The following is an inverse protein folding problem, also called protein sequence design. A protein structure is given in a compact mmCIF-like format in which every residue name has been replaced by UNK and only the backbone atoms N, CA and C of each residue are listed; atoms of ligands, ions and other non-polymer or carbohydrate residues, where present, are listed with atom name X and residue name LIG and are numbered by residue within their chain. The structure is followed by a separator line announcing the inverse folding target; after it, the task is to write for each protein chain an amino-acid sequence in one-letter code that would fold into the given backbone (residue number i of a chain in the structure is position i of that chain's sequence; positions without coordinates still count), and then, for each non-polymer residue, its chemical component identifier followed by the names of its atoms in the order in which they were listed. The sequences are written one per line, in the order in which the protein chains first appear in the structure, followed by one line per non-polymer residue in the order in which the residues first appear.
data_IF_730600235258
#
_entry.id   IF_730600235258
#
_cell.length_a   1.000
_cell.length_b   1.000
_cell.length_c   1.000
_cell.angle_alpha   90.00
_cell.angle_beta   90.00
_cell.angle_gamma   90.00
#
_symmetry.space_group_name_H-M   'P 1'
#
loop_
_entity.id
_entity.type
_entity.pdbx_description
1 polymer ?
#
# COMPACT_ATOMS: atom_id res chain seq x y z
N UNK A 1 -1.61 -31.02 -7.88
CA UNK A 1 -2.24 -30.16 -8.77
C UNK A 1 -1.39 -28.45 -8.85
N UNK A 2 -2.36 -28.31 -7.99
CA UNK A 2 -2.19 -26.57 -7.30
C UNK A 2 -1.00 -25.72 -7.23
N UNK A 3 0.43 -26.72 -6.51
CA UNK A 3 1.28 -26.45 -6.98
C UNK A 3 2.13 -26.06 -8.12
N UNK A 4 1.53 -27.06 -9.24
CA UNK A 4 1.87 -27.08 -10.35
C UNK A 4 1.59 -26.36 -11.44
N UNK A 5 0.80 -25.15 -11.30
CA UNK A 5 -0.14 -24.62 -11.77
C UNK A 5 0.87 -22.66 -11.61
N UNK A 6 1.03 -22.96 -10.54
CA UNK A 6 1.90 -21.86 -9.87
C UNK A 6 3.22 -21.58 -9.96
N UNK A 7 4.03 -23.12 -9.96
CA UNK A 7 5.08 -22.98 -10.58
C UNK A 7 5.44 -22.71 -12.28
N UNK A 8 4.25 -23.36 -13.06
CA UNK A 8 4.41 -23.11 -14.30
C UNK A 8 4.02 -21.18 -14.68
N UNK A 9 3.67 -21.06 -13.93
CA UNK A 9 3.38 -19.26 -14.33
C UNK A 9 4.57 -18.48 -13.69
N UNK A 10 5.49 -19.12 -12.72
CA UNK A 10 6.62 -18.44 -12.31
C UNK A 10 7.62 -18.69 -13.64
N UNK A 11 7.81 -19.90 -14.09
CA UNK A 11 8.57 -20.24 -14.88
C UNK A 11 8.56 -19.49 -16.31
N UNK A 12 7.53 -19.77 -16.88
CA UNK A 12 7.03 -18.28 -17.73
C UNK A 12 7.50 -16.83 -17.42
N UNK A 13 6.99 -16.23 -16.55
CA UNK A 13 7.22 -15.12 -16.42
C UNK A 13 9.01 -15.35 -15.79
N UNK A 14 9.42 -16.21 -15.59
CA UNK A 14 11.02 -16.58 -15.40
C UNK A 14 11.87 -15.55 -16.91
N UNK A 15 10.80 -16.34 -17.89
CA UNK A 15 11.61 -16.00 -19.17
C UNK A 15 11.38 -14.55 -19.82
N UNK A 16 10.53 -14.16 -18.78
CA UNK A 16 9.83 -12.64 -19.38
C UNK A 16 11.01 -11.80 -18.69
N UNK A 17 11.04 -12.07 -17.38
CA UNK A 17 12.23 -11.42 -16.71
C UNK A 17 13.64 -11.38 -17.00
N UNK A 18 13.76 -12.79 -17.51
CA UNK A 18 15.08 -12.85 -18.29
C UNK A 18 15.40 -12.08 -19.80
N UNK A 19 14.05 -11.92 -20.32
CA UNK A 19 14.34 -11.11 -21.45
C UNK A 19 14.45 -9.71 -21.04
N UNK A 20 13.70 -9.30 -20.05
CA UNK A 20 13.68 -7.58 -19.82
C UNK A 20 15.05 -7.46 -19.32
N UNK A 21 15.32 -7.92 -18.24
CA UNK A 21 16.96 -8.17 -17.57
C UNK A 21 18.17 -8.86 -18.08
N UNK A 22 18.86 -8.06 -18.48
CA UNK A 22 20.06 -9.07 -18.32
C UNK A 22 20.93 -9.79 -17.25
N UNK A 23 20.59 -9.38 -16.01
CA UNK A 23 20.89 -9.92 -14.65
C UNK A 23 19.86 -9.27 -13.39
N UNK A 24 19.34 -10.17 -12.93
CA UNK A 24 18.62 -10.11 -11.69
C UNK A 24 19.36 -10.78 -10.33
N UNK A 25 19.84 -10.08 -9.23
CA UNK A 25 20.34 -10.53 -7.94
C UNK A 25 19.31 -10.62 -7.14
N UNK A 26 19.60 -11.48 -6.21
CA UNK A 26 19.05 -11.72 -5.14
C UNK A 26 20.07 -11.66 -3.81
N UNK A 27 19.76 -10.36 -2.74
CA UNK A 27 20.52 -10.71 -1.76
C UNK A 27 19.58 -10.90 -0.50
N UNK A 28 19.87 -11.50 0.62
CA UNK A 28 19.85 -11.92 1.85
C UNK A 28 18.88 -12.63 2.13
N UNK A 29 18.62 -13.62 0.61
CA UNK A 29 17.59 -14.65 0.50
C UNK A 29 17.77 -15.77 2.05
N UNK A 30 18.43 -16.21 1.97
CA UNK A 30 19.12 -16.80 3.55
C UNK A 30 17.96 -16.05 4.76
N UNK A 31 18.32 -14.63 4.71
CA UNK A 31 17.57 -14.71 6.22
C UNK A 31 15.83 -15.00 5.82
N UNK A 32 15.44 -15.67 4.85
CA UNK A 32 13.91 -16.08 4.88
C UNK A 32 13.61 -17.20 5.88
N UNK A 33 12.82 -16.97 6.68
CA UNK A 33 12.25 -17.94 7.42
C UNK A 33 12.02 -19.37 7.09
N UNK A 34 12.71 -20.27 7.11
CA UNK A 34 12.31 -21.62 6.02
C UNK A 34 10.69 -21.87 6.36
N UNK A 35 10.11 -21.97 7.58
CA UNK A 35 8.77 -22.60 8.36
C UNK A 35 8.14 -21.13 8.88
N UNK A 36 7.05 -21.55 8.90
CA UNK A 36 5.99 -20.50 9.73
C UNK A 36 5.43 -19.09 8.95
N UNK A 37 4.53 -18.40 9.09
CA UNK A 37 4.06 -17.38 8.45
C UNK A 37 5.16 -16.33 8.14
N UNK A 38 4.91 -15.77 7.38
CA UNK A 38 5.74 -14.15 6.67
C UNK A 38 4.53 -13.13 6.01
N UNK A 39 4.79 -12.21 6.70
CA UNK A 39 4.56 -11.07 5.49
C UNK A 39 6.01 -10.63 4.85
N UNK A 40 5.88 -10.62 3.74
CA UNK A 40 6.99 -9.66 2.88
C UNK A 40 6.45 -8.30 2.35
N UNK A 41 7.31 -7.46 3.19
CA UNK A 41 6.96 -5.75 2.51
C UNK A 41 7.94 -5.59 1.67
N UNK A 42 8.12 -5.44 0.00
CA UNK A 42 8.22 -4.94 -0.51
C UNK A 42 8.08 -3.25 -0.71
N UNK A 43 9.32 -2.25 -0.86
CA UNK A 43 9.28 -1.25 -1.24
C UNK A 43 11.11 -0.88 -1.63
N UNK A 44 11.25 0.22 -2.66
CA UNK A 44 9.57 1.29 -3.69
C UNK A 44 10.02 -0.04 -4.45
N UNK A 45 8.40 0.51 -4.77
CA UNK A 45 7.50 -0.28 -5.88
C UNK A 45 6.99 0.23 -7.13
N UNK A 46 8.43 0.29 -7.76
CA UNK A 46 8.50 1.11 -8.59
C UNK A 46 7.85 0.52 -10.05
N UNK A 47 7.13 -0.48 -10.18
CA UNK A 47 6.38 -1.38 -11.45
C UNK A 47 5.67 -2.85 -10.55
N UNK A 48 4.95 -2.38 -10.27
CA UNK A 48 3.69 -3.32 -9.63
C UNK A 48 3.38 -4.75 -10.30
N UNK A 49 3.84 -4.88 -11.49
CA UNK A 49 3.55 -6.41 -12.11
C UNK A 49 4.72 -7.21 -11.17
N UNK A 50 6.08 -6.22 -12.10
CA UNK A 50 7.24 -6.88 -11.91
C UNK A 50 8.25 -6.88 -10.74
N UNK A 51 7.66 -5.93 -9.62
CA UNK A 51 8.04 -6.38 -8.45
C UNK A 51 7.14 -7.50 -7.66
N UNK A 52 5.97 -7.79 -7.93
CA UNK A 52 5.60 -9.07 -7.30
C UNK A 52 6.67 -10.15 -8.02
N UNK A 53 6.13 -10.24 -9.27
CA UNK A 53 7.09 -11.49 -10.12
C UNK A 53 8.66 -11.99 -9.73
N UNK A 54 9.16 -10.49 -9.21
CA UNK A 54 10.78 -10.62 -8.56
C UNK A 54 10.40 -11.50 -7.19
N UNK A 55 9.38 -10.74 -6.12
CA UNK A 55 8.99 -10.91 -5.02
C UNK A 55 8.60 -12.60 -4.91
N UNK A 56 7.92 -13.69 -5.61
CA UNK A 56 7.69 -14.47 -5.53
C UNK A 56 8.39 -15.56 -6.52
N UNK A 57 9.32 -15.19 -7.49
CA UNK A 57 10.70 -16.07 -8.02
C UNK A 57 11.23 -16.09 -6.97
N UNK A 58 11.96 -15.06 -6.09
CA UNK A 58 13.41 -15.16 -5.33
C UNK A 58 13.10 -15.07 -3.70
N UNK A 59 11.76 -15.32 -3.31
CA UNK A 59 11.46 -15.25 -2.04
C UNK A 59 11.89 -17.17 -1.55
N UNK A 60 11.54 -17.53 -2.43
CA UNK A 60 11.88 -19.34 -2.27
C UNK A 60 10.75 -20.28 -1.57
N UNK A 61 10.00 -19.37 -1.40
CA UNK A 61 8.69 -19.97 -0.62
C UNK A 61 7.01 -19.16 -1.47
N UNK A 62 6.08 -19.73 -1.71
CA UNK A 62 4.93 -19.63 -2.13
C UNK A 62 4.52 -17.95 -1.40
N UNK A 63 4.32 -17.01 -2.33
CA UNK A 63 3.84 -15.83 -2.06
C UNK A 63 2.28 -15.36 -2.34
N UNK A 64 1.52 -15.45 -1.78
CA UNK A 64 0.05 -14.87 -1.94
C UNK A 64 0.20 -13.36 -2.22
N UNK A 65 0.18 -12.34 -3.50
CA UNK A 65 0.17 -11.03 -3.49
C UNK A 65 -1.32 -10.60 -3.52
N UNK A 66 -1.25 -9.35 -2.58
CA UNK A 66 -2.54 -8.62 -2.44
C UNK A 66 -2.60 -7.95 -3.79
N UNK A 67 -3.56 -8.03 -4.79
CA UNK A 67 -3.79 -6.85 -5.79
C UNK A 67 -5.42 -6.57 -5.72
N UNK A 68 -5.28 -5.00 -6.70
CA UNK A 68 -6.16 -3.98 -6.21
C UNK A 68 -6.96 -4.68 -7.53
N UNK A 69 -8.74 -4.64 -7.45
CA UNK A 69 -9.85 -4.78 -7.76
C UNK A 69 -9.61 -4.44 -9.64
N UNK A 70 -9.43 -2.72 -9.45
CA UNK A 70 -9.06 -2.11 -10.74
C UNK A 70 -8.23 -2.80 -11.55
N UNK A 71 -7.05 -3.56 -10.96
CA UNK A 71 -6.26 -4.52 -11.74
C UNK A 71 -6.84 -5.57 -12.88
N UNK A 72 -7.66 -6.00 -11.95
CA UNK A 72 -8.52 -7.32 -12.38
C UNK A 72 -9.49 -7.02 -13.38
N UNK A 73 -10.47 -6.12 -12.84
CA UNK A 73 -11.44 -5.23 -13.72
C UNK A 73 -11.11 -4.78 -14.99
N UNK A 74 -9.69 -4.30 -15.01
CA UNK A 74 -9.65 -3.78 -16.87
C UNK A 74 -8.63 -4.64 -17.55
N UNK A 75 -7.89 -5.87 -16.48
CA UNK A 75 -7.37 -6.56 -17.16
C UNK A 75 -7.76 -7.95 -17.36
N UNK A 76 -8.32 -8.33 -18.87
CA UNK A 76 -8.94 -9.79 -18.64
C UNK A 76 -7.38 -10.94 -18.48
N UNK A 77 -6.55 -10.86 -18.67
CA UNK A 77 -5.58 -11.69 -18.60
C UNK A 77 -4.91 -11.76 -17.59
N UNK A 78 -5.08 -10.13 -16.22
CA UNK A 78 -4.73 -10.40 -15.12
C UNK A 78 -5.48 -10.86 -14.07
N UNK A 79 -6.37 -10.73 -14.25
CA UNK A 79 -7.79 -11.57 -13.39
C UNK A 79 -7.46 -12.97 -13.75
N UNK A 80 -7.40 -13.51 -14.62
CA UNK A 80 -6.71 -15.20 -15.33
C UNK A 80 -5.59 -15.31 -14.12
N UNK A 81 -4.85 -14.52 -14.36
CA UNK A 81 -3.64 -14.83 -13.64
C UNK A 81 -3.24 -14.65 -12.40
N UNK A 82 -4.07 -13.42 -11.63
CA UNK A 82 -4.70 -13.45 -10.19
C UNK A 82 -4.71 -14.65 -9.67
N UNK A 83 -6.02 -15.13 -10.05
CA UNK A 83 -6.84 -16.50 -9.75
C UNK A 83 -5.55 -18.25 -9.94
N UNK A 84 -4.96 -17.67 -10.92
CA UNK A 84 -3.58 -18.70 -10.88
C UNK A 84 -2.61 -18.89 -9.92
N UNK A 85 -2.24 -17.66 -9.13
CA UNK A 85 -1.11 -17.51 -8.27
C UNK A 85 -1.98 -17.34 -6.65
N UNK A 86 -3.66 -17.31 -6.77
CA UNK A 86 -4.29 -17.22 -5.35
C UNK A 86 -3.99 -16.09 -4.81
N UNK A 87 -3.32 -14.77 -5.81
CA UNK A 87 -3.66 -13.49 -5.46
C UNK A 87 -5.15 -13.13 -4.17
N UNK A 88 -4.58 -12.78 -3.06
CA UNK A 88 -5.49 -11.60 -2.18
C UNK A 88 -6.21 -10.61 -2.89
N UNK A 89 -7.43 -10.24 -2.99
CA UNK A 89 -8.44 -9.46 -3.87
C UNK A 89 -8.42 -8.12 -2.78
N UNK A 90 -8.22 -7.09 -3.78
CA UNK A 90 -8.20 -5.67 -2.48
C UNK A 90 -8.93 -4.54 -3.06
N UNK A 91 -10.18 -4.26 -2.67
CA UNK A 91 -11.08 -2.98 -2.76
C UNK A 91 -10.24 -2.15 -2.47
N UNK A 92 -10.04 -1.27 -3.01
CA UNK A 92 -9.50 0.18 -2.52
C UNK A 92 -10.73 1.90 -2.36
N UNK A 93 -11.12 2.54 -1.63
CA UNK A 93 -11.67 3.61 -1.63
C UNK A 93 -11.29 4.56 -3.23
N UNK A 94 -10.19 4.54 -3.28
CA UNK A 94 -10.06 5.43 -4.72
C UNK A 94 -10.00 4.86 -5.99
N UNK A 95 -10.45 3.67 -5.67
CA UNK A 95 -11.34 2.48 -7.00
C UNK A 95 -12.16 3.18 -7.84
N UNK A 96 -12.95 2.97 -6.01
CA UNK A 96 -14.53 3.44 -6.54
C UNK A 96 -14.65 5.08 -6.36
N UNK A 97 -13.90 5.85 -6.34
CA UNK A 97 -13.86 7.07 -6.54
C UNK A 97 -14.70 7.69 -7.49
N UNK A 98 -15.42 8.69 -7.43
CA UNK A 98 -16.51 9.18 -8.19
C UNK A 98 -16.00 11.13 -7.97
N UNK A 99 -16.07 11.66 -9.26
CA UNK A 99 -16.03 13.20 -8.99
C UNK A 99 -17.40 13.78 -8.56
N UNK A 100 -17.33 14.36 -7.43
CA UNK A 100 -18.76 15.83 -7.26
C UNK A 100 -18.89 16.33 -8.06
N UNK A 101 -20.75 16.08 -7.80
CA UNK A 101 -21.11 17.08 -8.33
C UNK A 101 -21.13 18.25 -7.86
N UNK A 102 -20.88 19.84 -8.47
CA UNK A 102 -21.35 20.87 -8.22
C UNK A 102 -19.88 21.42 -7.30
N UNK A 103 -19.82 22.14 -6.47
CA UNK A 103 -18.51 22.57 -5.99
C UNK A 103 -18.50 22.53 -4.01
N UNK A 104 -17.53 23.06 -3.46
CA UNK A 104 -17.96 23.14 -2.06
C UNK A 104 -17.11 23.77 -1.61
N UNK A 105 -17.39 24.48 -0.37
CA UNK A 105 -16.77 25.75 0.03
C UNK A 105 -16.91 25.75 1.39
N UNK A 106 -15.76 26.52 2.64
CA UNK A 106 -15.67 27.01 3.93
C UNK A 106 -16.59 28.30 3.88
N UNK A 107 -18.17 28.05 4.76
CA UNK A 107 -18.63 29.55 4.63
C UNK A 107 -18.31 30.35 6.10
N UNK A 108 -16.89 31.14 5.72
CA UNK A 108 -16.37 32.19 6.68
C UNK A 108 -17.64 32.60 7.79
N UNK A 109 -18.82 33.15 7.25
CA UNK A 109 -20.45 33.46 8.12
C UNK A 109 -20.51 32.00 8.68
N UNK A 110 -20.63 30.77 8.83
CA UNK A 110 -20.79 30.25 9.61
C UNK A 110 -20.09 29.21 11.19
N UNK A 111 -18.77 30.20 11.41
CA UNK A 111 -17.85 29.86 12.08
C UNK A 111 -17.35 28.38 11.91
N UNK A 112 -18.02 27.39 11.47
CA UNK A 112 -17.73 26.13 12.17
C UNK A 112 -16.50 25.29 10.99
N UNK A 113 -15.52 24.89 11.16
CA UNK A 113 -14.75 24.32 10.25
C UNK A 113 -15.10 22.89 9.48
N UNK A 114 -15.92 22.39 10.42
CA UNK A 114 -16.05 20.73 10.52
C UNK A 114 -17.65 20.96 9.04
N UNK A 115 -17.94 22.19 8.90
CA UNK A 115 -19.28 22.39 8.04
C UNK A 115 -19.06 22.52 6.64
N UNK A 116 -19.38 22.02 5.95
CA UNK A 116 -18.93 21.79 4.31
C UNK A 116 -20.12 22.59 3.53
N UNK A 117 -20.77 23.73 2.75
CA UNK A 117 -21.27 23.95 2.04
C UNK A 117 -20.95 23.75 0.34
N UNK A 118 -22.38 23.33 -0.36
CA UNK A 118 -22.04 23.01 -1.59
C UNK A 118 -22.68 24.31 -2.55
N UNK A 119 -22.16 24.08 -3.58
CA UNK A 119 -22.84 24.95 -4.47
C UNK A 119 -23.20 23.69 -5.88
N UNK A 120 -24.70 24.04 -6.08
CA UNK A 120 -25.63 23.06 -7.08
C UNK A 120 -24.47 21.40 -6.80
N UNK A 121 -24.31 21.24 -5.95
CA UNK A 121 -23.76 19.87 -5.16
C UNK A 121 -25.47 19.14 -5.06
N UNK A 122 -25.75 18.02 -5.30
CA UNK A 122 -26.36 16.85 -4.75
C UNK A 122 -25.92 15.71 -3.42
N UNK A 123 -25.29 16.02 -2.58
CA UNK A 123 -25.15 15.34 -1.23
C UNK A 123 -25.80 14.43 -1.07
N UNK A 124 -26.98 14.19 -1.20
CA UNK A 124 -27.98 13.16 -0.51
C UNK A 124 -28.22 12.00 -1.51
N UNK A 125 -27.55 12.22 -2.59
CA UNK A 125 -27.62 11.14 -3.87
C UNK A 125 -26.14 10.98 -4.06
N UNK A 126 -25.02 11.47 -3.85
CA UNK A 126 -23.83 10.76 -4.21
C UNK A 126 -22.94 10.54 -2.47
N UNK A 127 -23.41 10.96 -1.36
CA UNK A 127 -22.76 10.55 -0.36
C UNK A 127 -23.30 9.78 0.20
N UNK A 128 -22.80 9.16 1.03
CA UNK A 128 -23.53 8.27 2.32
C UNK A 128 -22.44 8.51 3.41
N UNK A 129 -23.64 8.66 5.06
CA UNK A 129 -22.81 8.90 6.38
C UNK A 129 -21.18 7.60 6.39
N UNK A 130 -19.99 8.26 6.67
CA UNK A 130 -18.95 6.84 6.38
C UNK A 130 -17.78 7.42 5.53
N UNK A 131 -18.53 8.02 3.81
CA UNK A 131 -18.07 8.39 2.87
C UNK A 131 -16.91 9.71 3.22
N UNK A 132 -15.95 9.21 2.25
CA UNK A 132 -15.03 10.54 3.00
C UNK A 132 -14.97 11.69 1.03
N UNK A 133 -15.18 12.45 1.55
CA UNK A 133 -14.58 13.55 0.22
C UNK A 133 -13.08 14.02 0.64
N UNK A 134 -12.27 14.26 -0.74
CA UNK A 134 -11.48 14.74 -0.92
C UNK A 134 -11.16 16.08 -1.75
N UNK A 135 -10.29 17.05 -1.83
CA UNK A 135 -10.06 18.20 -2.09
C UNK A 135 -8.99 18.00 -3.26
N UNK A 136 -9.38 18.46 -4.66
CA UNK A 136 -8.07 18.83 -5.73
C UNK A 136 -6.72 18.28 -4.96
N UNK A 137 -6.07 17.89 -6.08
CA UNK A 137 -4.30 17.43 -6.30
C UNK A 137 -4.20 16.81 -4.44
N UNK A 138 -4.90 16.01 -3.92
CA UNK A 138 -4.90 15.21 -2.62
C UNK A 138 -4.78 16.66 -1.21
N UNK A 139 -4.89 18.03 -1.63
CA UNK A 139 -4.86 18.37 -0.56
C UNK A 139 -6.14 18.06 0.96
N UNK A 140 -6.59 16.97 0.93
CA UNK A 140 -6.80 16.48 2.42
C UNK A 140 -8.26 15.76 1.62
N UNK A 141 -8.23 14.72 2.96
CA UNK A 141 -9.58 13.84 3.04
C UNK A 141 -10.02 14.13 4.34
N UNK A 142 -11.56 14.19 3.94
CA UNK A 142 -12.27 13.69 5.45
C UNK A 142 -13.57 12.97 5.60
N UNK A 143 -13.92 12.11 6.28
CA UNK A 143 -14.81 11.59 6.50
C UNK A 143 -16.28 12.16 6.98
N UNK A 144 -17.42 11.65 6.32
CA UNK A 144 -18.80 12.55 6.29
C UNK A 144 -19.30 12.06 7.71
N UNK A 145 -19.92 12.30 8.46
CA UNK A 145 -20.16 12.08 9.62
C UNK A 145 -21.67 12.49 9.69
N UNK A 146 -22.40 13.71 8.97
CA UNK A 146 -23.33 13.66 8.80
C UNK A 146 -24.41 14.35 7.55
N UNK A 147 -25.05 13.94 6.75
CA UNK A 147 -25.70 14.87 5.90
C UNK A 147 -27.14 15.63 5.78
N UNK A 148 -26.36 17.01 5.91
CA UNK A 148 -27.98 17.79 6.46
C UNK A 148 -28.95 17.98 5.66
N UNK A 149 -28.50 18.27 4.14
CA UNK A 149 -29.13 18.65 3.00
C UNK A 149 -27.90 18.57 1.39
N UNK A 150 -28.61 18.82 0.20
CA UNK A 150 -28.15 18.68 -0.68
C UNK A 150 -27.03 19.51 -0.85
N UNK A 151 -26.94 20.60 -0.16
CA UNK A 151 -25.81 21.60 -0.19
C UNK A 151 -25.34 21.43 1.10
N UNK A 152 -25.61 20.60 2.66
CA UNK A 152 -24.64 20.64 3.65
C UNK A 152 -24.59 19.31 3.94
N UNK A 153 -22.80 19.25 4.26
CA UNK A 153 -22.53 18.06 5.16
C UNK A 153 -21.65 18.60 6.46
N UNK A 154 -21.23 17.75 7.31
CA UNK A 154 -20.77 17.67 8.50
C UNK A 154 -19.63 16.79 8.21
N UNK A 155 -18.14 17.11 8.36
CA UNK A 155 -17.12 16.51 7.93
C UNK A 155 -16.40 16.13 9.85
N UNK A 156 -15.70 14.87 9.99
CA UNK A 156 -14.98 14.13 11.21
C UNK A 156 -13.94 15.23 11.90
N UNK A 157 -13.22 15.20 10.28
CA UNK A 157 -11.77 16.57 10.52
C UNK A 157 -11.87 17.24 9.71
N UNK A 158 -11.50 18.62 10.04
CA UNK A 158 -11.43 19.74 9.74
C UNK A 158 -10.18 20.06 8.45
N UNK A 159 -10.35 20.26 7.41
CA UNK A 159 -9.14 20.73 6.99
C UNK A 159 -8.16 21.37 7.13
N UNK A 160 -6.92 21.63 7.81
CA UNK A 160 -5.62 22.45 8.06
C UNK A 160 -4.89 22.99 7.34
N UNK A 161 -4.41 21.67 6.37
CA UNK A 161 -3.33 22.38 5.70
C UNK A 161 -3.60 24.08 4.96
N UNK A 162 -2.83 24.89 4.58
CA UNK A 162 -3.11 26.08 3.95
C UNK A 162 -3.46 25.84 3.01
N UNK A 163 -3.02 25.17 1.58
CA UNK A 163 -3.50 24.47 0.20
C UNK A 163 -4.97 24.54 0.11
N UNK A 164 -5.24 23.85 1.41
CA UNK A 164 -6.58 23.10 1.52
C UNK A 164 -7.71 24.23 1.85
N UNK A 165 -6.88 24.85 2.96
CA UNK A 165 -7.78 26.12 3.17
C UNK A 165 -8.06 27.37 1.99
N UNK A 166 -7.23 27.54 1.32
CA UNK A 166 -6.78 28.18 -0.09
C UNK A 166 -7.70 27.93 -0.77
N UNK A 167 -8.31 26.47 -1.49
CA UNK A 167 -9.07 26.42 -2.40
C UNK A 167 -10.50 25.80 -1.71
N UNK A 168 -10.77 25.97 -0.37
CA UNK A 168 -11.88 25.98 0.23
C UNK A 168 -12.71 27.51 0.21
N UNK A 169 -11.79 28.20 0.65
CA UNK A 169 -11.97 29.95 0.56
C UNK A 169 -12.36 30.78 -0.62
N UNK A 170 -11.75 30.20 -1.70
CA UNK A 170 -11.72 30.92 -2.97
C UNK A 170 -13.74 30.88 -3.42
N UNK A 171 -14.01 32.43 -4.53
CA UNK A 171 -15.42 32.46 -5.04
C UNK A 171 -15.07 31.60 -5.71
N UNK A 172 -16.57 30.65 -5.14
CA UNK A 172 -17.01 30.11 -6.03
C UNK A 172 -17.11 28.48 -5.69
N UNK A 173 -15.78 27.96 -4.48
CA UNK A 173 -15.94 27.29 -4.33
C UNK A 173 -15.01 26.78 -5.37
N UNK A 174 -14.22 24.99 -4.97
CA UNK A 174 -13.54 24.18 -5.50
C UNK A 174 -14.18 22.80 -5.80
N UNK A 175 -13.55 22.20 -6.51
CA UNK A 175 -14.24 20.89 -6.70
C UNK A 175 -13.85 19.68 -5.88
N UNK A 176 -14.82 18.76 -5.95
CA UNK A 176 -14.11 17.37 -4.68
C UNK A 176 -14.74 15.84 -5.70
N UNK A 177 -14.14 15.07 -4.65
CA UNK A 177 -14.11 14.21 -4.89
C UNK A 177 -14.70 13.12 -3.96
N UNK A 178 -15.82 12.47 -4.59
CA UNK A 178 -16.33 11.46 -3.24
C UNK A 178 -15.73 9.75 -3.17
N UNK A 179 -15.60 9.21 -1.71
CA UNK A 179 -15.16 8.30 -2.25
C UNK A 179 -15.55 7.25 -1.20
N UNK A 180 -16.31 6.30 -1.89
CA UNK A 180 -17.28 5.17 -0.44
C UNK A 180 -16.86 4.31 0.35
N UNK A 181 -16.98 4.65 1.43
CA UNK A 181 -16.47 3.41 2.60
C UNK A 181 -16.24 2.29 1.78
N UNK A 182 -15.24 1.68 1.99
CA UNK A 182 -14.76 0.00 1.67
C UNK A 182 -14.32 -0.80 3.19
N UNK A 183 -15.50 -1.37 3.60
CA UNK A 183 -14.95 -2.42 4.98
C UNK A 183 -13.84 -3.73 4.49
N UNK A 184 -12.55 -3.34 5.12
CA UNK A 184 -12.07 -4.12 4.99
C UNK A 184 -11.54 -5.66 5.65
N UNK A 185 -12.77 -5.81 6.34
CA UNK A 185 -12.84 -6.89 7.58
C UNK A 185 -12.83 -8.33 6.92
N UNK A 186 -13.79 -8.47 6.09
CA UNK A 186 -13.55 -9.58 5.44
C UNK A 186 -12.01 -10.25 4.66
N UNK A 187 -11.34 -8.96 4.04
CA UNK A 187 -9.75 -9.26 3.25
C UNK A 187 -8.89 -9.59 4.87
N UNK A 188 -9.27 -8.81 5.69
CA UNK A 188 -8.29 -9.29 7.10
C UNK A 188 -8.55 -10.61 7.62
N UNK A 189 -10.08 -10.80 7.53
CA UNK A 189 -10.00 -12.42 7.98
C UNK A 189 -9.76 -13.67 7.32
N UNK A 190 -9.59 -12.83 5.76
CA UNK A 190 -9.23 -13.99 4.94
C UNK A 190 -7.55 -14.15 4.93
N UNK A 191 -6.59 -12.81 5.38
CA UNK A 191 -5.44 -12.94 5.77
C UNK A 191 -4.82 -13.43 7.04
N UNK A 192 -5.79 -13.25 7.96
CA UNK A 192 -5.40 -14.08 9.43
C UNK A 192 -5.99 -15.69 9.11
N UNK A 193 -6.52 -15.74 8.53
CA UNK A 193 -6.61 -17.42 7.82
C UNK A 193 -5.13 -17.62 7.20
N UNK A 194 -4.93 -17.52 6.79
CA UNK A 194 -3.80 -17.78 5.45
C UNK A 194 -2.69 -18.04 6.66
N UNK A 195 -2.50 -16.30 6.89
CA UNK A 195 -1.63 -16.35 8.41
C UNK A 195 -1.12 -17.52 9.41
N UNK A 196 -1.97 -18.17 9.74
CA UNK A 196 -2.53 -19.09 11.08
C UNK A 196 -2.17 -20.03 10.15
N UNK A 197 -2.60 -20.73 8.43
CA UNK A 197 -1.94 -21.44 8.13
C UNK A 197 -1.06 -21.77 7.34
N UNK A 198 -0.14 -20.81 8.18
CA UNK A 198 1.89 -20.96 8.30
C UNK A 198 2.18 -20.22 6.61
N UNK A 199 1.09 -19.21 5.30
CA UNK A 199 1.53 -19.33 4.02
C UNK A 199 1.91 -17.67 4.51
N UNK A 200 2.60 -17.46 3.30
CA UNK A 200 3.12 -16.03 2.98
C UNK A 200 2.65 -15.29 2.25
N UNK A 201 2.83 -14.15 3.04
CA UNK A 201 1.83 -12.84 2.24
C UNK A 201 2.50 -11.53 1.90
N UNK A 202 2.56 -10.99 0.50
CA UNK A 202 3.26 -9.93 -0.39
C UNK A 202 2.68 -8.95 -0.47
N UNK A 203 3.01 -7.74 0.78
CA UNK A 203 2.47 -6.76 0.23
C UNK A 203 3.25 -5.08 -0.06
N UNK A 204 2.65 -4.53 -0.70
CA UNK A 204 3.59 -3.31 -1.09
C UNK A 204 3.05 -1.93 -0.43
N UNK A 205 2.94 -1.52 0.90
CA UNK A 205 2.43 -0.54 1.69
C UNK A 205 2.16 0.69 1.05
N UNK A 206 3.30 1.12 -0.17
CA UNK A 206 3.14 2.39 -0.87
C UNK A 206 1.48 2.47 -1.68
N UNK A 207 1.02 1.21 -1.66
CA UNK A 207 -0.37 0.93 -2.44
C UNK A 207 -0.44 1.66 -4.10
N UNK A 208 0.40 2.15 -3.86
CA UNK A 208 0.88 2.97 -5.99
C UNK A 208 1.66 2.53 -6.02
N UNK A 209 2.09 2.35 -7.49
CA UNK A 209 3.24 2.69 -8.10
C UNK A 209 4.01 3.92 -8.61
N UNK A 210 5.31 4.07 -8.06
CA UNK A 210 6.00 5.68 -8.69
C UNK A 210 7.48 5.45 -8.74
N UNK A 211 8.06 6.57 -9.48
CA UNK A 211 9.56 6.53 -9.90
C UNK A 211 9.82 7.68 -9.23
N UNK A 212 9.24 7.76 -7.62
CA UNK A 212 10.20 8.98 -6.53
C UNK A 212 11.41 8.51 -6.04
N UNK A 213 12.01 9.40 -6.01
CA UNK A 213 13.67 9.11 -5.23
C UNK A 213 13.15 8.63 -3.89
N UNK A 214 12.21 9.02 -3.14
CA UNK A 214 11.54 8.99 -1.72
C UNK A 214 10.53 8.11 -1.74
N UNK A 215 10.43 7.31 -0.21
CA UNK A 215 9.38 6.32 -0.06
C UNK A 215 8.19 7.69 -0.29
N UNK A 216 7.04 6.72 -0.25
CA UNK A 216 5.51 7.32 -0.49
C UNK A 216 5.20 6.74 1.03
N UNK A 217 4.33 7.72 1.64
CA UNK A 217 3.88 7.14 3.00
C UNK A 217 3.31 5.90 3.14
N UNK A 218 3.83 4.59 4.21
CA UNK A 218 3.73 3.57 4.13
C UNK A 218 1.84 3.77 4.59
N UNK A 219 1.08 2.73 4.17
CA UNK A 219 -0.48 1.94 4.85
C UNK A 219 -0.45 1.15 5.94
N UNK A 220 -0.87 1.72 6.79
CA UNK A 220 -0.49 0.89 8.09
C UNK A 220 -1.77 -0.47 8.24
N UNK A 221 -2.23 -0.46 7.19
CA UNK A 221 -2.82 -2.34 6.51
C UNK A 221 -2.32 -3.37 7.07
N UNK A 222 -0.81 -2.91 6.65
CA UNK A 222 0.30 -4.07 7.21
C UNK A 222 0.27 -4.41 8.41
N UNK A 223 0.26 -3.33 9.10
CA UNK A 223 0.24 -3.43 11.47
C UNK A 223 -1.10 -4.21 11.47
N UNK A 224 -2.55 -3.73 10.95
CA UNK A 224 -3.40 -5.00 11.19
C UNK A 224 -3.86 -6.23 10.56
N UNK A 225 -2.99 -6.04 9.40
CA UNK A 225 -2.41 -7.82 9.08
C UNK A 225 -2.01 -8.53 10.48
N UNK A 226 -0.81 -7.92 10.70
CA UNK A 226 0.29 -8.64 11.26
C UNK A 226 -0.46 -8.83 13.26
N UNK A 227 -0.47 -7.65 13.48
CA UNK A 227 -0.71 -7.76 14.92
C UNK A 227 -2.52 -8.23 15.22
N UNK A 228 -3.44 -7.85 13.86
CA UNK A 228 -4.84 -8.62 14.25
C UNK A 228 -4.75 -10.31 14.13
N UNK A 229 -3.36 -10.79 13.37
CA UNK A 229 -3.89 -12.06 12.19
C UNK A 229 -3.09 -12.92 13.85
N UNK A 230 -2.08 -12.07 15.03
CA UNK A 230 -1.25 -12.84 16.28
C UNK A 230 -2.19 -12.54 17.20
N UNK A 231 -2.96 -11.47 17.67
CA UNK A 231 -4.01 -11.34 18.50
C UNK A 231 -5.31 -12.69 18.64
N UNK A 232 -5.47 -12.76 17.28
CA UNK A 232 -6.59 -13.40 16.99
C UNK A 232 -6.27 -14.62 17.08
N UNK A 233 -5.12 -15.71 16.88
CA UNK A 233 -3.94 -16.76 17.11
C UNK A 233 -3.23 -16.51 17.85
N UNK A 234 -3.71 -16.93 19.72
CA UNK A 234 -2.52 -17.60 20.55
C UNK A 234 -1.64 -17.85 19.99
N UNK A 235 -0.04 -17.79 20.15
CA UNK A 235 0.88 -18.90 19.68
C UNK A 235 1.33 -18.86 18.62
N UNK A 236 0.31 -17.84 17.47
CA UNK A 236 1.11 -17.48 16.05
C UNK A 236 2.15 -16.73 16.14
N UNK A 237 3.58 -17.13 15.35
CA UNK A 237 4.64 -16.02 15.64
C UNK A 237 5.09 -15.56 13.67
N UNK A 238 3.83 -14.45 13.14
CA UNK A 238 4.31 -13.69 12.12
C UNK A 238 5.74 -12.84 12.47
N UNK A 239 6.51 -13.32 10.97
CA UNK A 239 7.23 -12.75 10.50
C UNK A 239 7.33 -11.36 9.27
N UNK A 240 7.75 -10.65 9.62
CA UNK A 240 7.95 -9.27 9.09
C UNK A 240 9.47 -9.53 8.23
N UNK A 241 8.96 -9.69 6.72
CA UNK A 241 10.45 -9.65 6.27
C UNK A 241 10.40 -8.71 5.25
N UNK A 242 11.24 -7.26 5.59
CA UNK A 242 11.76 -6.31 4.27
C UNK A 242 11.83 -6.26 2.68
N UNK A 243 11.52 -6.54 2.06
CA UNK A 243 12.56 -6.56 0.58
C UNK A 243 12.76 -5.19 -0.11
N UNK A 244 13.67 -4.86 -0.41
CA UNK A 244 14.32 -4.02 -1.24
C UNK A 244 14.44 -3.89 -2.53
N UNK A 245 13.53 -3.30 -3.51
CA UNK A 245 13.48 -3.56 -4.86
C UNK A 245 14.05 -2.32 -5.61
N UNK A 246 15.46 -2.62 -6.56
CA UNK A 246 16.14 -2.04 -6.94
C UNK A 246 16.58 -1.89 -8.36
N UNK A 247 16.20 -1.02 -8.99
CA UNK A 247 16.18 -0.98 -10.55
C UNK A 247 16.95 -0.08 -10.76
N UNK A 248 18.36 -0.72 -11.76
CA UNK A 248 19.03 0.30 -12.33
C UNK A 248 18.45 0.99 -13.56
N UNK A 249 18.52 1.47 -14.09
CA UNK A 249 18.03 2.13 -15.70
C UNK A 249 16.81 1.57 -15.65
N UNK A 250 15.93 1.72 -14.99
CA UNK A 250 14.51 1.40 -15.60
C UNK A 250 13.90 1.69 -16.74
N UNK A 251 14.36 2.44 -17.68
CA UNK A 251 13.83 2.76 -18.69
C UNK A 251 14.59 2.06 -19.85
N UNK A 252 15.50 1.52 -19.68
CA UNK A 252 16.12 0.80 -20.40
C UNK A 252 16.13 -0.59 -20.70
N UNK A 253 15.82 -1.46 -21.82
CA UNK A 253 15.96 -2.70 -21.88
C UNK A 253 17.26 -3.21 -21.66
N UNK A 254 16.97 -4.27 -20.80
CA UNK A 254 18.01 -5.47 -20.78
C UNK A 254 18.91 -4.64 -19.35
N UNK A 255 18.08 -4.00 -19.13
CA UNK A 255 19.07 -3.10 -17.61
C UNK A 255 19.16 -4.37 -16.25
N UNK A 256 19.31 -3.90 -15.34
CA UNK A 256 19.90 -4.94 -13.89
C UNK A 256 18.34 -4.04 -13.20
N UNK A 257 18.41 -5.47 -12.34
CA UNK A 257 17.47 -5.61 -11.20
C UNK A 257 18.00 -6.42 -9.48
N UNK A 258 17.94 -5.74 -8.23
CA UNK A 258 18.22 -6.48 -7.33
C UNK A 258 17.12 -6.12 -6.31
N UNK A 259 16.61 -7.76 -5.31
CA UNK A 259 15.97 -7.74 -4.91
C UNK A 259 16.57 -8.31 -3.27
N UNK A 260 16.28 -7.47 -2.95
CA UNK A 260 17.41 -7.50 -1.31
C UNK A 260 16.51 -7.95 -0.52
N UNK A 261 16.44 -9.26 1.03
CA UNK A 261 15.86 -9.46 1.97
C UNK A 261 15.85 -8.79 3.23
N UNK A 262 15.85 -8.11 3.96
CA UNK A 262 16.42 -7.76 5.35
C UNK A 262 16.21 -8.76 6.15
N UNK A 263 16.52 -8.67 7.10
CA UNK A 263 16.02 -9.59 8.45
C UNK A 263 14.87 -9.75 9.23
N UNK A 264 14.47 -10.60 9.33
CA UNK A 264 13.56 -11.08 9.77
C UNK A 264 12.70 -9.76 10.91
N UNK A 265 11.87 -9.57 11.11
CA UNK A 265 11.59 -9.05 12.03
C UNK A 265 10.17 -9.54 12.79
N UNK A 266 11.19 -9.99 14.19
CA UNK A 266 9.65 -10.64 15.26
C UNK A 266 8.82 -9.24 15.55
N UNK A 267 7.63 -9.68 16.31
CA UNK A 267 6.83 -8.59 16.76
C UNK A 267 7.04 -8.73 18.31
N UNK A 268 7.14 -7.14 18.89
CA UNK A 268 7.01 -7.55 20.20
C UNK A 268 6.20 -7.64 20.99
N UNK A 269 5.63 -8.40 21.93
CA UNK A 269 4.30 -9.04 22.81
C UNK A 269 4.06 -8.06 23.22
N UNK A 270 4.61 -6.77 23.70
CA UNK A 270 4.27 -5.72 24.11
C UNK A 270 3.20 -4.75 23.05
N UNK A 271 3.68 -4.95 21.76
CA UNK A 271 2.59 -4.26 20.56
C UNK A 271 1.30 -5.17 20.66
N UNK A 272 1.55 -6.41 20.59
CA UNK A 272 -0.09 -7.25 20.34
C UNK A 272 -0.94 -7.13 21.98
N UNK A 273 -0.40 -6.66 23.39
CA UNK A 273 -0.95 -6.51 24.26
C UNK A 273 -1.72 -4.87 23.92
N UNK A 274 -1.33 -3.99 23.32
CA UNK A 274 -1.80 -2.72 23.09
C UNK A 274 -2.69 -2.80 22.06
N UNK A 275 -2.11 -4.09 21.00
CA UNK A 275 -3.32 -3.70 20.09
C UNK A 275 -4.61 -4.70 20.28
N UNK A 276 -5.04 -5.55 21.53
CA UNK A 276 -5.83 -5.51 22.29
C UNK A 276 -6.78 -4.86 23.27
N UNK A 277 -6.26 -3.79 23.69
CA UNK A 277 -6.50 -2.97 24.38
C UNK A 277 -7.40 -1.92 23.50
N UNK A 278 -7.66 -1.85 22.20
CA UNK A 278 -8.54 -1.18 21.53
C UNK A 278 -7.97 0.36 21.40
N UNK A 279 -9.29 1.05 20.53
CA UNK A 279 -9.03 2.52 20.65
C UNK A 279 -7.51 3.44 20.86
N UNK A 280 -6.77 4.03 21.64
CA UNK A 280 -5.80 4.80 21.10
C UNK A 280 -4.84 4.11 21.18
N UNK A 281 -4.51 2.78 22.52
CA UNK A 281 -3.46 2.04 22.10
C UNK A 281 -3.17 0.98 21.11
N UNK A 282 -4.25 0.86 20.77
CA UNK A 282 -3.90 0.06 19.08
C UNK A 282 -3.67 0.83 17.71
N UNK A 283 -4.16 2.04 17.68
CA UNK A 283 -3.05 3.16 17.02
C UNK A 283 -2.05 2.87 17.59
N UNK A 284 -1.73 3.47 18.86
CA UNK A 284 0.02 3.73 18.85
C UNK A 284 0.63 2.10 18.65
N UNK A 285 -0.02 1.05 18.73
CA UNK A 285 1.23 -0.23 18.07
C UNK A 285 0.96 -0.03 17.19
N UNK A 286 -0.12 0.54 16.32
CA UNK A 286 0.42 0.26 14.61
C UNK A 286 1.49 0.72 14.15
N UNK A 287 0.82 2.34 14.94
CA UNK A 287 2.03 3.06 14.06
C UNK A 287 3.59 2.71 14.48
N UNK A 288 3.55 2.36 15.80
CA UNK A 288 4.90 2.07 16.27
C UNK A 288 5.58 0.53 15.58
N UNK A 289 4.36 -0.10 15.18
CA UNK A 289 5.11 -1.59 14.14
C UNK A 289 5.25 -0.86 13.22
N UNK A 290 4.81 0.26 12.12
CA UNK A 290 4.61 1.01 10.97
C UNK A 290 6.14 1.55 11.22
N UNK A 291 6.79 1.94 12.28
CA UNK A 291 8.02 2.64 11.92
C UNK A 291 9.04 2.12 11.82
N UNK A 292 8.99 0.92 13.29
CA UNK A 292 9.59 -0.50 12.81
C UNK A 292 9.79 -0.87 11.08
N UNK A 293 8.85 -1.06 10.84
CA UNK A 293 9.17 -1.60 9.39
C UNK A 293 9.60 -0.34 8.46
N UNK A 294 9.40 0.88 8.66
CA UNK A 294 10.00 2.01 7.80
C UNK A 294 11.30 2.08 8.07
N UNK A 295 11.71 1.92 8.83
CA UNK A 295 13.45 1.93 9.10
C UNK A 295 14.04 1.24 8.72
N UNK A 296 13.15 -0.70 9.12
CA UNK A 296 14.05 -1.54 8.13
C UNK A 296 13.92 -1.45 6.71
N UNK A 297 13.16 -0.94 6.23
CA UNK A 297 13.29 -0.68 4.71
C UNK A 297 13.87 0.16 4.50
N UNK A 298 14.21 1.43 4.76
CA UNK A 298 15.06 2.04 4.57
C UNK A 298 16.61 1.72 3.91
N UNK A 299 17.25 0.85 4.87
CA UNK A 299 18.18 0.28 4.94
C UNK A 299 18.25 -0.45 3.59
N UNK A 300 17.57 -1.09 2.96
CA UNK A 300 16.83 -2.18 2.04
C UNK A 300 17.28 -1.32 0.57
N UNK A 301 16.13 0.14 0.88
CA UNK A 301 15.71 1.13 -1.09
C UNK A 301 17.19 1.93 -0.80
N UNK A 302 17.15 2.00 -2.79
CA UNK A 302 17.99 2.93 -2.48
C UNK A 302 17.47 4.00 -3.14
N UNK A 303 17.21 4.99 -1.75
CA UNK A 303 16.41 6.22 -1.90
C UNK A 303 17.12 7.46 -1.90
N UNK A 304 17.53 8.66 -2.30
CA UNK A 304 17.83 9.88 -2.35
C UNK A 304 16.89 10.90 -2.36
N UNK A 305 17.10 12.13 -1.26
CA UNK A 305 16.92 13.55 -1.59
C UNK A 305 16.08 14.24 -2.96
N UNK A 306 17.19 13.71 -4.08
CA UNK A 306 16.82 13.93 -5.26
C UNK A 306 17.35 13.42 -6.18
N UNK A 307 17.19 13.53 -7.78
CA UNK A 307 17.33 12.91 -8.78
C UNK A 307 18.23 12.51 -9.53
N UNK A 308 19.69 13.92 -8.84
CA UNK A 308 20.55 14.03 -9.40
C UNK A 308 21.40 13.29 -8.07
N UNK A 309 20.69 13.28 -6.71
CA UNK A 309 21.82 12.27 -5.73
C UNK A 309 21.72 10.74 -6.13
N UNK A 310 20.64 10.24 -6.45
CA UNK A 310 19.87 8.97 -7.11
C UNK A 310 20.77 8.39 -8.01
N UNK A 311 20.84 9.82 -9.32
CA UNK A 311 21.54 9.25 -10.12
C UNK A 311 23.44 8.72 -10.30
N UNK A 312 23.77 9.29 -8.88
CA UNK A 312 25.15 9.10 -8.11
C UNK A 312 25.43 7.51 -8.15
N UNK A 313 24.13 7.88 -7.35
CA UNK A 313 24.27 6.34 -6.31
C UNK A 313 24.11 5.38 -7.71
N UNK A 314 23.10 5.49 -8.33
CA UNK A 314 23.47 4.56 -9.70
C UNK A 314 24.52 4.14 -9.97
N UNK A 315 25.23 5.42 -10.49
CA UNK A 315 26.62 5.65 -11.25
C UNK A 315 27.63 4.37 -10.18
N UNK A 316 27.46 4.59 -8.93
CA UNK A 316 28.38 4.25 -8.10
C UNK A 316 28.22 2.55 -8.11
N UNK A 317 26.71 2.13 -8.12
CA UNK A 317 26.13 0.75 -8.29
C UNK A 317 26.64 0.08 -9.82
N UNK A 318 26.94 0.88 -10.57
CA UNK A 318 27.20 0.70 -12.26
C UNK A 318 28.67 0.19 -12.68
N UNK A 319 29.16 1.00 -11.80
CA UNK A 319 31.02 0.72 -11.58
C UNK A 319 31.56 -0.28 -10.68
N UNK A 320 30.90 -0.17 -9.47
CA UNK A 320 31.46 -0.34 -8.17
C UNK A 320 29.82 -1.54 -8.08
N UNK A 321 29.77 -2.56 -8.69
CA UNK A 321 28.93 -3.83 -7.87
C UNK A 321 29.04 -4.12 -6.68
N UNK A 322 28.54 -3.78 -5.77
CA UNK A 322 28.84 -4.32 -4.31
C UNK A 322 28.41 -5.39 -4.49
N UNK A 323 29.08 -6.46 -4.59
CA UNK A 323 29.31 -7.66 -4.87
C UNK A 323 29.93 -7.97 -3.23
N UNK A 324 29.13 -8.43 -2.34
CA UNK A 324 29.08 -10.07 -1.57
C UNK A 324 27.97 -10.14 -0.89
#
# INVERSE_FOLDING_TARGET
MRITMFNIVLVFFGFILNTFFREIKSRGSHNIPKEGPIIFIGAPHANAFVDGLLLMRYSKRPVFLMIAQNAIRYGHYVGILARAIHAIILNRPKDLAEPGKGKIFLDENKADPLRITGINTEFTKQLKVGYQISLPREYGLSEVTEIISDTEIVIKKEFKEPNALEVLTQPGGTSYICMPYVDQSNLYEIVFEMLNAGKCIGVFPEGRSHDRSEFIPLKAGVAFMTLGAMAANPGLDVKIVPCGLNYFQPHKFRSRAVIEFGSPISIPPELIEKYNKNGSDRREACNKLMTIIYERLKLLAVIAPDYETLSVCFIIFTYYPIIN
#
